data_IF_171982333125
#
_entry.id   IF_171982333125
#
_cell.length_a   1.000
_cell.length_b   1.000
_cell.length_c   1.000
_cell.angle_alpha   90.00
_cell.angle_beta   90.00
_cell.angle_gamma   90.00
#
_symmetry.space_group_name_H-M   'P 1'
#
loop_
_entity.id
_entity.type
_entity.pdbx_description
1 polymer ?
#
# COMPACT_ATOMS: atom_id res chain seq x y z
N UNK A 1 -22.40 -26.41 -2.31
CA UNK A 1 -21.06 -25.15 -1.97
C UNK A 1 -21.83 -24.22 -1.89
N UNK A 2 -20.90 -23.40 -1.36
CA UNK A 2 -21.63 -22.64 -1.24
C UNK A 2 -20.64 -21.14 -1.22
N UNK A 3 -21.03 -21.05 -2.16
CA UNK A 3 -20.20 -19.84 -2.91
C UNK A 3 -20.15 -18.75 -1.65
N UNK A 4 -20.82 -18.63 -1.25
CA UNK A 4 -20.59 -16.85 -0.52
C UNK A 4 -19.61 -17.06 0.88
N UNK A 5 -19.11 -18.79 1.04
CA UNK A 5 -17.58 -18.42 1.60
C UNK A 5 -16.88 -18.59 0.77
N UNK A 6 -16.84 -18.40 -0.26
CA UNK A 6 -15.40 -17.90 -1.20
C UNK A 6 -15.06 -16.62 -1.14
N UNK A 7 -14.22 -16.06 -1.27
CA UNK A 7 -13.66 -14.66 -2.01
C UNK A 7 -13.50 -14.72 -3.64
N UNK A 8 -14.23 -13.66 -4.06
CA UNK A 8 -13.86 -13.94 -5.71
C UNK A 8 -12.34 -13.20 -5.72
N UNK A 9 -11.86 -13.02 -6.91
CA UNK A 9 -10.59 -12.52 -7.09
C UNK A 9 -10.52 -10.99 -6.89
N UNK A 10 -11.69 -10.48 -7.12
CA UNK A 10 -11.62 -8.99 -6.98
C UNK A 10 -11.87 -8.76 -5.32
N UNK A 11 -12.71 -9.60 -4.64
CA UNK A 11 -12.52 -9.61 -3.11
C UNK A 11 -11.08 -9.64 -2.57
N UNK A 12 -10.54 -10.44 -2.98
CA UNK A 12 -9.13 -10.40 -2.43
C UNK A 12 -7.98 -10.00 -2.93
N UNK A 13 -8.61 -9.18 -3.78
CA UNK A 13 -7.29 -7.38 -4.29
C UNK A 13 -7.90 -6.43 -3.64
N UNK A 14 -8.85 -6.69 -3.15
CA UNK A 14 -9.29 -5.28 -2.48
C UNK A 14 -8.80 -5.50 -0.86
N UNK A 15 -9.19 -7.04 -0.37
CA UNK A 15 -7.95 -6.67 0.78
C UNK A 15 -6.68 -6.69 0.86
N UNK A 16 -6.00 -6.58 -0.18
CA UNK A 16 -4.75 -6.91 -0.03
C UNK A 16 -4.14 -5.41 -0.62
N UNK A 17 -5.29 -4.95 -1.14
CA UNK A 17 -5.62 -3.58 -1.43
C UNK A 17 -5.62 -2.55 0.19
N UNK A 18 -6.04 -2.92 1.06
CA UNK A 18 -6.64 -2.26 2.33
C UNK A 18 -5.26 -2.35 3.04
N UNK A 19 -4.63 -3.84 2.78
CA UNK A 19 -3.46 -3.72 3.86
C UNK A 19 -2.07 -2.96 2.87
N UNK A 20 -1.82 -3.26 1.70
CA UNK A 20 -0.94 -2.10 1.35
C UNK A 20 -1.07 -0.67 1.64
N UNK A 21 -2.27 -0.55 1.56
CA UNK A 21 -2.37 1.12 2.14
C UNK A 21 -2.50 1.68 3.40
N UNK A 22 -2.58 0.56 3.99
CA UNK A 22 -2.41 0.81 5.39
C UNK A 22 -0.86 1.19 6.30
N UNK A 23 -0.16 -0.04 5.14
CA UNK A 23 1.31 -0.09 5.32
C UNK A 23 1.74 0.94 4.90
N UNK A 24 1.39 1.70 3.41
CA UNK A 24 1.76 2.86 2.96
C UNK A 24 1.57 3.95 3.84
N UNK A 25 0.66 3.92 4.36
CA UNK A 25 0.19 5.39 5.68
C UNK A 25 1.49 5.14 7.23
N UNK A 26 1.15 3.78 7.23
CA UNK A 26 2.36 3.35 8.41
C UNK A 26 3.59 3.92 8.21
N UNK A 27 4.35 4.00 7.08
CA UNK A 27 5.88 4.30 6.54
C UNK A 27 5.52 5.65 6.96
N UNK A 28 4.52 6.69 5.96
CA UNK A 28 4.49 7.67 5.61
C UNK A 28 4.38 9.05 7.03
N UNK A 29 4.22 8.50 7.83
CA UNK A 29 4.19 8.41 9.70
C UNK A 29 4.85 8.20 10.25
N UNK A 30 5.63 7.10 9.80
CA UNK A 30 7.31 7.33 10.44
C UNK A 30 8.21 7.96 9.84
N UNK A 31 8.29 8.19 8.39
CA UNK A 31 9.15 8.57 7.75
C UNK A 31 8.74 10.30 8.59
N UNK A 32 7.72 10.89 8.78
CA UNK A 32 7.34 12.59 9.58
C UNK A 32 8.04 12.51 10.48
N UNK A 33 7.45 11.38 11.78
CA UNK A 33 8.13 11.20 12.96
C UNK A 33 10.01 11.45 12.88
N UNK A 34 10.31 10.45 12.53
CA UNK A 34 11.92 10.62 12.10
C UNK A 34 12.00 12.07 11.71
N UNK A 35 11.87 12.58 10.65
CA UNK A 35 12.08 13.92 10.21
C UNK A 35 11.97 14.73 11.07
N UNK A 36 11.17 14.82 12.29
CA UNK A 36 10.72 15.83 13.03
C UNK A 36 11.57 15.55 14.13
N UNK A 37 11.60 14.41 14.52
CA UNK A 37 13.01 14.37 16.01
C UNK A 37 14.20 14.78 15.72
N UNK A 38 14.70 15.08 14.58
CA UNK A 38 16.06 15.64 14.58
C UNK A 38 17.23 14.34 14.56
N UNK A 39 16.80 13.40 14.73
CA UNK A 39 17.83 12.27 14.76
C UNK A 39 17.44 11.34 13.29
N UNK A 40 17.98 11.76 12.72
CA UNK A 40 18.04 11.53 11.04
C UNK A 40 18.93 10.22 10.52
N UNK A 41 18.82 9.35 10.92
CA UNK A 41 19.52 8.36 9.99
C UNK A 41 19.25 8.37 8.40
N UNK A 42 20.09 8.82 7.95
CA UNK A 42 19.78 9.28 6.32
C UNK A 42 19.36 7.76 5.68
N UNK A 43 20.38 7.03 5.88
CA UNK A 43 20.35 5.01 5.22
C UNK A 43 19.07 5.27 5.18
N UNK A 44 18.42 4.76 7.02
CA UNK A 44 17.24 4.38 7.53
C UNK A 44 16.02 5.17 6.34
N UNK A 45 16.17 6.69 6.67
CA UNK A 45 15.14 7.28 5.76
C UNK A 45 14.72 6.77 4.70
N UNK A 46 16.28 6.63 3.66
CA UNK A 46 16.33 6.55 2.32
C UNK A 46 15.54 4.96 2.17
N UNK A 47 15.80 4.02 2.91
CA UNK A 47 14.99 3.05 2.86
C UNK A 47 13.87 2.58 2.90
N UNK A 48 13.17 3.42 4.06
CA UNK A 48 11.69 4.12 4.17
C UNK A 48 10.92 4.41 3.10
N UNK A 49 11.80 5.35 2.46
CA UNK A 49 10.73 6.04 1.45
C UNK A 49 11.11 5.17 -0.01
N UNK A 50 12.34 4.10 -0.21
CA UNK A 50 12.37 3.26 -0.88
C UNK A 50 10.95 2.56 -1.15
N UNK A 51 10.91 1.98 0.71
CA UNK A 51 9.39 1.41 0.59
C UNK A 51 8.14 1.71 0.38
N UNK A 52 7.93 2.65 0.49
CA UNK A 52 6.93 3.75 0.37
C UNK A 52 6.32 4.02 -0.84
N UNK A 53 7.71 4.19 -1.77
CA UNK A 53 7.70 4.06 -3.24
C UNK A 53 7.12 2.56 -3.65
N UNK A 54 7.68 1.67 -3.16
CA UNK A 54 7.37 0.51 -3.69
C UNK A 54 5.83 -0.36 -3.72
N UNK A 55 5.11 0.56 -2.06
CA UNK A 55 3.97 0.09 -1.77
C UNK A 55 2.97 0.81 -2.64
N UNK A 56 3.31 2.13 -2.78
CA UNK A 56 2.74 2.98 -3.96
C UNK A 56 2.45 2.09 -5.46
N UNK A 57 3.09 1.59 -5.54
CA UNK A 57 3.52 1.19 -7.38
C UNK A 57 2.65 0.10 -7.33
N UNK A 58 2.63 -0.63 -5.87
CA UNK A 58 1.65 -2.12 -5.87
C UNK A 58 0.40 -1.57 -5.61
N UNK A 59 0.07 -0.67 -5.02
CA UNK A 59 -1.49 -0.09 -4.88
C UNK A 59 -1.55 0.07 -6.13
N UNK A 60 -0.89 0.82 -7.36
CA UNK A 60 -1.96 1.41 -8.13
C UNK A 60 -1.69 0.30 -9.24
N UNK A 61 -1.12 -0.92 -8.97
CA UNK A 61 -0.58 -1.85 -10.03
C UNK A 61 -2.60 -2.99 -9.60
N UNK A 62 -3.07 -2.88 -8.51
CA UNK A 62 -3.89 -3.57 -7.87
C UNK A 62 -5.31 -2.60 -8.03
N UNK A 63 -5.02 -1.36 -7.83
CA UNK A 63 -6.23 -0.49 -8.38
C UNK A 63 -6.66 -0.67 -9.71
N UNK A 64 -5.57 -0.72 -10.83
CA UNK A 64 -5.98 -1.47 -12.12
C UNK A 64 -6.73 -2.44 -12.43
N UNK A 65 -6.26 -3.42 -11.59
CA UNK A 65 -6.84 -4.73 -11.59
C UNK A 65 -7.98 -4.70 -11.50
N UNK A 66 -8.57 -3.51 -10.13
CA UNK A 66 -10.14 -4.17 -9.65
C UNK A 66 -10.80 -3.00 -10.71
N UNK A 67 -10.42 -1.72 -10.77
CA UNK A 67 -11.19 -1.01 -12.23
C UNK A 67 -10.64 -0.62 -13.07
N UNK A 68 -10.58 -1.67 -14.15
CA UNK A 68 -9.86 -1.58 -15.63
C UNK A 68 -10.54 -0.35 -16.34
N UNK A 69 -12.13 -0.82 -16.38
CA UNK A 69 -12.77 -0.39 -17.09
C UNK A 69 -13.53 0.75 -16.71
N UNK A 70 -13.11 1.43 -15.57
CA UNK A 70 -13.63 2.59 -15.12
C UNK A 70 -13.64 3.97 -15.96
N UNK A 71 -12.64 3.62 -17.19
CA UNK A 71 -11.94 4.91 -17.58
C UNK A 71 -12.97 5.61 -18.88
N UNK A 72 -13.63 4.24 -19.20
CA UNK A 72 -14.40 4.24 -20.37
C UNK A 72 -15.33 5.27 -21.06
#
# INVERSE_FOLDING_TARGET
MNVSNRMDHNDVLRVKLEVLKREHRDLDVAIEAMQQTGHLDALRLQRMKKQKLSLKDRIAVIEDEITPDIIA
#
